data_IF_027665927866
#
_entry.id   IF_027665927866
#
_cell.length_a   1.000
_cell.length_b   1.000
_cell.length_c   1.000
_cell.angle_alpha   90.00
_cell.angle_beta   90.00
_cell.angle_gamma   90.00
#
_symmetry.space_group_name_H-M   'P 1'
#
loop_
_entity.id
_entity.type
_entity.pdbx_description
1 polymer ?
#
# COMPACT_ATOMS: atom_id res chain seq x y z
N UNK A 1 -12.47 -25.18 -1.74
CA UNK A 1 -13.04 -25.58 -3.81
C UNK A 1 -12.91 -23.73 -3.99
N UNK A 2 -12.23 -23.52 -5.16
CA UNK A 2 -12.27 -22.29 -5.56
C UNK A 2 -13.49 -22.48 -7.05
N UNK A 3 -14.25 -21.23 -6.76
CA UNK A 3 -15.74 -21.43 -7.41
C UNK A 3 -15.73 -20.66 -8.86
N UNK A 4 -14.52 -19.95 -8.87
CA UNK A 4 -14.48 -18.38 -9.98
C UNK A 4 -13.10 -18.33 -10.30
N UNK A 5 -12.85 -19.99 -10.61
CA UNK A 5 -11.29 -19.71 -11.46
C UNK A 5 -11.46 -19.62 -13.05
N UNK A 6 -12.44 -19.21 -13.74
CA UNK A 6 -12.74 -19.40 -15.06
C UNK A 6 -12.77 -20.95 -15.97
N UNK A 7 -12.93 -21.50 -14.80
CA UNK A 7 -13.04 -23.33 -15.54
C UNK A 7 -14.59 -23.69 -14.84
N UNK A 8 -15.19 -22.98 -14.07
CA UNK A 8 -16.66 -23.64 -13.82
C UNK A 8 -17.46 -22.19 -14.60
N UNK A 9 -18.74 -23.06 -14.84
CA UNK A 9 -19.94 -22.81 -15.41
C UNK A 9 -20.78 -22.20 -14.43
N UNK A 10 -21.44 -21.20 -14.91
CA UNK A 10 -22.50 -20.48 -13.73
C UNK A 10 -23.41 -21.21 -13.25
N UNK A 11 -23.79 -22.20 -13.62
CA UNK A 11 -24.43 -23.22 -13.37
C UNK A 11 -23.75 -24.36 -12.45
N UNK A 12 -22.30 -24.20 -12.79
CA UNK A 12 -21.84 -25.05 -11.62
C UNK A 12 -21.45 -24.32 -9.68
N UNK A 13 -21.49 -23.09 -10.09
CA UNK A 13 -21.18 -22.00 -8.97
C UNK A 13 -23.00 -21.87 -8.15
N UNK A 14 -24.12 -22.29 -8.94
CA UNK A 14 -25.16 -22.43 -8.42
C UNK A 14 -25.28 -23.71 -7.76
N UNK A 15 -25.16 -24.29 -8.61
CA UNK A 15 -24.83 -26.60 -7.50
C UNK A 15 -24.19 -26.09 -6.40
N UNK A 16 -22.90 -25.55 -6.63
CA UNK A 16 -22.09 -25.00 -5.13
C UNK A 16 -22.81 -24.56 -3.71
N UNK A 17 -23.23 -23.93 -4.33
CA UNK A 17 -23.77 -22.34 -3.39
C UNK A 17 -25.25 -23.09 -3.04
N UNK A 18 -25.89 -24.06 -3.81
CA UNK A 18 -27.26 -24.86 -2.96
C UNK A 18 -26.49 -26.09 -2.15
N UNK A 19 -25.58 -26.24 -2.42
CA UNK A 19 -24.69 -27.64 -1.83
C UNK A 19 -24.50 -26.58 -0.49
N UNK A 20 -23.76 -26.00 -0.49
CA UNK A 20 -23.00 -25.04 0.67
C UNK A 20 -24.27 -24.49 1.90
N UNK A 21 -25.69 -24.45 1.40
CA UNK A 21 -26.72 -23.91 1.88
C UNK A 21 -27.90 -24.95 2.57
N UNK A 22 -26.94 -26.03 2.42
CA UNK A 22 -27.58 -27.88 3.06
C UNK A 22 -28.93 -27.57 1.77
N UNK A 23 -28.80 -27.74 0.40
CA UNK A 23 -29.94 -27.96 -0.26
C UNK A 23 -31.10 -26.74 -0.61
N UNK A 24 -31.06 -25.95 0.08
CA UNK A 24 -31.92 -24.63 -0.09
C UNK A 24 -31.64 -24.12 -1.83
N UNK A 25 -32.81 -23.84 -2.09
CA UNK A 25 -32.53 -23.59 -3.82
C UNK A 25 -32.06 -22.35 -3.58
N UNK A 26 -31.07 -21.73 -4.69
CA UNK A 26 -30.22 -20.35 -5.07
C UNK A 26 -30.93 -20.11 -7.00
N UNK A 27 -31.69 -18.50 -6.87
CA UNK A 27 -32.15 -18.65 -7.93
C UNK A 27 -31.02 -18.62 -9.06
N UNK A 28 -30.91 -18.55 -10.11
CA UNK A 28 -30.20 -18.32 -11.39
C UNK A 28 -29.92 -17.17 -11.21
N UNK A 29 -30.88 -16.11 -11.64
CA UNK A 29 -30.56 -14.58 -11.34
C UNK A 29 -29.67 -14.42 -10.52
N UNK A 30 -29.92 -14.80 -9.21
CA UNK A 30 -29.17 -14.50 -7.89
C UNK A 30 -27.76 -14.83 -8.08
N UNK A 31 -27.32 -15.58 -8.96
CA UNK A 31 -26.11 -16.11 -8.93
C UNK A 31 -25.32 -15.39 -9.79
N UNK A 32 -26.01 -14.56 -10.97
CA UNK A 32 -25.77 -13.85 -12.70
C UNK A 32 -25.51 -12.40 -11.38
N UNK A 33 -26.56 -12.00 -10.49
CA UNK A 33 -25.95 -10.69 -10.29
C UNK A 33 -25.19 -10.89 -9.30
N UNK A 34 -24.91 -11.37 -8.40
CA UNK A 34 -23.90 -11.45 -7.52
C UNK A 34 -22.21 -11.67 -8.71
N UNK A 35 -22.66 -12.41 -9.78
CA UNK A 35 -21.25 -12.03 -10.33
C UNK A 35 -21.42 -10.80 -11.15
N UNK A 36 -22.47 -9.86 -11.78
CA UNK A 36 -22.36 -9.21 -12.35
C UNK A 36 -21.40 -8.36 -11.35
N UNK A 37 -22.09 -7.54 -10.11
CA UNK A 37 -21.49 -6.68 -9.17
C UNK A 37 -20.24 -7.20 -8.62
N UNK A 38 -19.38 -8.95 -8.64
CA UNK A 38 -18.56 -9.04 -8.27
C UNK A 38 -17.59 -8.16 -9.84
N UNK A 39 -17.93 -8.63 -10.54
CA UNK A 39 -17.10 -7.56 -12.20
C UNK A 39 -16.87 -6.12 -11.99
N UNK A 40 -18.50 -5.53 -11.60
CA UNK A 40 -18.44 -3.73 -12.01
C UNK A 40 -17.58 -3.85 -10.32
N UNK A 41 -17.43 -4.25 -9.28
CA UNK A 41 -16.81 -4.25 -8.12
C UNK A 41 -15.31 -3.99 -8.48
N UNK A 42 -14.91 -4.89 -9.45
CA UNK A 42 -13.17 -5.60 -10.38
C UNK A 42 -13.17 -6.08 -9.21
N UNK A 43 -13.45 -6.62 -8.76
CA UNK A 43 -13.14 -8.43 -8.17
C UNK A 43 -13.04 -9.90 -8.97
N UNK A 44 -13.17 -9.38 -10.00
CA UNK A 44 -13.22 -10.71 -10.86
C UNK A 44 -11.77 -10.34 -11.97
N UNK A 45 -10.65 -11.18 -12.29
CA UNK A 45 -10.11 -11.15 -13.36
C UNK A 45 -10.78 -11.37 -14.60
N UNK A 46 -11.53 -9.90 -15.36
CA UNK A 46 -11.90 -10.04 -16.42
C UNK A 46 -11.47 -8.81 -17.30
N UNK A 47 -11.77 -8.76 -18.55
CA UNK A 47 -11.14 -7.35 -19.18
C UNK A 47 -11.83 -6.31 -19.23
N UNK A 48 -12.95 -6.36 -18.52
CA UNK A 48 -12.86 -4.76 -17.75
C UNK A 48 -11.93 -4.36 -16.13
N UNK A 49 -11.57 -5.46 -15.72
CA UNK A 49 -10.52 -5.00 -14.27
C UNK A 49 -9.15 -4.55 -15.20
N UNK A 50 -8.82 -5.75 -16.34
CA UNK A 50 -7.37 -5.60 -16.50
C UNK A 50 -7.65 -4.07 -17.57
N UNK A 51 -8.39 -3.38 -18.09
CA UNK A 51 -8.77 -2.24 -19.14
C UNK A 51 -8.37 -0.87 -17.57
N UNK A 52 -9.58 -1.70 -16.88
CA UNK A 52 -9.51 -0.34 -15.30
C UNK A 52 -8.07 -0.32 -14.97
N UNK A 53 -7.47 -1.10 -14.73
CA UNK A 53 -6.47 -1.26 -14.18
C UNK A 53 -4.97 -0.79 -15.02
N UNK A 54 -4.82 -0.90 -15.60
CA UNK A 54 -3.98 -0.37 -17.39
C UNK A 54 -4.47 0.65 -17.06
N UNK A 55 -5.24 1.15 -17.02
CA UNK A 55 -5.60 2.89 -17.23
C UNK A 55 -5.40 3.61 -15.85
N UNK A 56 -5.41 3.49 -14.81
CA UNK A 56 -4.83 3.78 -13.82
C UNK A 56 -3.22 4.14 -13.48
N UNK A 57 -2.97 2.78 -13.67
CA UNK A 57 -0.86 2.76 -14.01
C UNK A 57 -0.99 3.54 -15.03
N UNK A 58 -1.31 3.71 -15.98
CA UNK A 58 -0.65 4.54 -17.44
C UNK A 58 -1.21 6.04 -16.52
N UNK A 59 -2.34 6.36 -16.17
CA UNK A 59 -2.56 7.62 -15.68
C UNK A 59 -1.46 7.97 -14.33
N UNK A 60 -1.43 7.16 -13.43
CA UNK A 60 0.16 7.19 -12.53
C UNK A 60 1.42 7.50 -12.68
N UNK A 61 1.79 6.88 -13.91
CA UNK A 61 2.78 6.64 -14.56
C UNK A 61 2.95 8.17 -15.50
N UNK A 62 2.16 8.72 -15.84
CA UNK A 62 2.16 10.07 -16.36
C UNK A 62 2.27 11.46 -15.76
N UNK A 63 2.47 11.24 -14.03
CA UNK A 63 2.70 12.17 -13.74
C UNK A 63 3.74 12.49 -13.39
N UNK A 64 4.31 13.73 -14.04
CA UNK A 64 5.34 14.57 -13.51
C UNK A 64 5.82 14.32 -11.82
N UNK A 65 4.65 14.71 -11.48
CA UNK A 65 5.35 14.69 -9.33
C UNK A 65 4.26 13.66 -8.64
N UNK A 66 5.15 13.27 -8.33
CA UNK A 66 4.61 11.72 -7.36
C UNK A 66 3.91 12.48 -6.24
N UNK A 67 2.25 12.76 -6.17
CA UNK A 67 1.57 13.14 -4.99
C UNK A 67 1.62 12.05 -3.58
N UNK A 68 2.00 12.82 -2.17
CA UNK A 68 2.02 12.31 -0.99
C UNK A 68 0.74 11.70 -0.98
N UNK A 69 0.15 10.52 -0.82
CA UNK A 69 -0.79 9.66 -1.14
C UNK A 69 -1.32 9.62 0.56
N UNK A 70 -0.18 9.30 1.50
CA UNK A 70 -0.72 9.00 3.04
C UNK A 70 -0.60 10.01 3.74
N UNK A 71 -0.25 11.40 2.93
CA UNK A 71 -0.69 13.01 3.56
C UNK A 71 -2.06 13.38 4.07
N UNK A 72 -2.18 13.49 5.36
CA UNK A 72 -3.61 13.72 5.91
C UNK A 72 -3.96 12.58 6.89
N UNK A 73 -3.82 11.60 6.09
CA UNK A 73 -4.20 9.91 7.14
C UNK A 73 -2.72 9.89 7.76
N UNK A 74 -1.37 9.12 7.56
CA UNK A 74 -0.53 8.98 8.60
C UNK A 74 0.55 9.90 8.87
N UNK A 75 0.26 11.08 7.95
CA UNK A 75 1.14 11.81 8.73
C UNK A 75 0.33 13.28 8.72
N UNK A 76 0.70 15.05 9.24
CA UNK A 76 0.10 15.68 8.80
C UNK A 76 0.04 16.38 7.25
N UNK A 77 -0.97 16.97 6.71
CA UNK A 77 -0.97 17.64 5.66
C UNK A 77 -0.42 18.80 5.46
N UNK A 78 -0.11 19.64 6.50
CA UNK A 78 0.04 20.93 6.60
C UNK A 78 1.79 21.20 6.78
N UNK A 79 2.67 21.77 5.77
CA UNK A 79 3.90 21.53 6.14
C UNK A 79 4.43 21.60 7.48
N UNK A 80 3.78 23.15 7.88
CA UNK A 80 4.27 23.38 9.57
C UNK A 80 4.10 22.26 10.83
N UNK A 81 2.53 21.92 10.63
CA UNK A 81 2.41 20.64 11.76
C UNK A 81 3.13 19.86 11.29
N UNK A 82 2.84 19.27 10.11
CA UNK A 82 4.18 17.99 10.33
C UNK A 82 5.66 18.48 10.11
N UNK A 83 6.41 19.66 10.08
CA UNK A 83 7.50 20.25 10.74
C UNK A 83 7.55 20.69 12.44
N UNK A 84 6.81 20.70 13.21
CA UNK A 84 6.44 20.25 14.62
C UNK A 84 6.45 19.28 15.15
N UNK A 85 5.72 18.57 14.35
CA UNK A 85 5.85 16.68 14.67
C UNK A 85 6.85 16.25 14.18
N UNK A 86 7.58 16.48 13.55
CA UNK A 86 8.82 15.27 13.23
C UNK A 86 9.94 16.33 14.67
N UNK A 87 10.23 17.59 14.74
CA UNK A 87 10.97 18.30 15.52
C UNK A 87 10.35 17.67 16.70
N UNK A 88 9.61 17.65 17.25
CA UNK A 88 8.93 17.07 18.38
C UNK A 88 9.63 15.48 18.55
N UNK A 89 9.17 14.38 17.51
CA UNK A 89 10.05 13.27 17.48
C UNK A 89 11.70 13.45 17.92
N UNK A 90 12.01 13.87 17.50
CA UNK A 90 13.57 13.97 16.70
C UNK A 90 13.56 14.44 18.12
N UNK A 91 13.01 15.45 18.99
CA UNK A 91 13.46 15.76 20.05
C UNK A 91 13.35 14.99 21.68
N UNK A 92 11.99 14.10 21.47
CA UNK A 92 11.78 12.88 21.91
C UNK A 92 13.19 11.95 22.66
N UNK A 93 14.40 11.75 22.42
CA UNK A 93 15.19 10.84 22.11
C UNK A 93 16.66 11.68 22.41
N UNK A 94 17.20 11.06 23.60
CA UNK A 94 18.94 11.67 23.92
C UNK A 94 19.38 11.72 22.71
N UNK A 95 20.28 12.87 22.30
CA UNK A 95 20.75 13.68 21.05
C UNK A 95 21.65 12.32 20.89
N UNK A 96 21.88 11.99 19.38
CA UNK A 96 22.86 10.84 19.10
C UNK A 96 24.43 11.42 19.18
N UNK A 97 25.56 10.74 19.77
CA UNK A 97 26.55 10.86 20.06
C UNK A 97 27.49 11.51 18.30
N UNK A 98 28.35 12.06 18.52
CA UNK A 98 29.19 12.51 17.69
C UNK A 98 29.92 11.16 16.89
N UNK A 99 29.52 10.57 15.68
CA UNK A 99 30.05 9.65 14.72
C UNK A 99 31.66 9.45 14.84
N UNK A 100 31.95 8.70 14.94
CA UNK A 100 33.18 8.44 14.85
C UNK A 100 33.94 8.08 13.21
N UNK A 101 33.13 7.61 12.34
CA UNK A 101 33.45 7.78 11.61
C UNK A 101 31.85 8.66 10.12
N UNK A 102 32.20 8.46 9.06
CA UNK A 102 31.21 8.87 7.97
C UNK A 102 29.54 8.62 7.70
N UNK A 103 28.82 9.00 8.52
CA UNK A 103 27.51 8.83 8.09
C UNK A 103 27.26 8.12 6.59
N UNK A 104 27.05 6.87 6.02
CA UNK A 104 26.84 6.75 4.52
C UNK A 104 25.12 5.92 3.89
N UNK A 105 24.73 5.22 5.17
CA UNK A 105 23.67 4.59 5.39
C UNK A 105 23.06 5.21 6.82
N UNK A 106 21.27 5.12 6.93
CA UNK A 106 20.48 4.55 7.72
C UNK A 106 20.08 3.44 7.48
N UNK A 107 19.22 2.89 8.23
CA UNK A 107 17.74 2.14 8.12
C UNK A 107 16.97 2.76 9.33
N UNK A 108 15.64 2.41 8.93
CA UNK A 108 14.74 2.69 9.83
C UNK A 108 13.01 2.00 9.22
N UNK A 109 12.22 2.04 10.19
CA UNK A 109 11.09 0.68 9.64
C UNK A 109 10.47 1.86 9.18
N UNK A 110 9.68 1.33 7.74
CA UNK A 110 8.49 2.35 7.31
C UNK A 110 7.02 1.88 7.89
N UNK A 111 6.96 1.89 8.99
CA UNK A 111 5.66 1.95 9.28
C UNK A 111 5.01 3.33 10.30
N UNK A 112 3.67 2.83 10.81
CA UNK A 112 3.28 4.62 11.22
C UNK A 112 3.80 5.54 12.04
N UNK A 113 4.05 6.65 11.93
CA UNK A 113 5.30 7.73 12.53
C UNK A 113 4.98 7.94 14.10
N UNK A 114 3.26 7.87 14.33
CA UNK A 114 3.16 7.50 15.51
C UNK A 114 3.88 6.47 16.17
N UNK A 115 3.65 5.23 15.68
CA UNK A 115 3.76 4.21 16.65
C UNK A 115 5.49 3.67 16.45
N UNK A 116 6.35 4.26 15.25
CA UNK A 116 7.83 4.40 15.20
C UNK A 116 8.73 5.55 15.61
N UNK A 117 7.87 6.38 16.16
CA UNK A 117 8.54 7.70 16.45
C UNK A 117 9.84 7.75 17.58
N UNK A 118 10.06 6.68 18.88
CA UNK A 118 11.67 6.35 19.30
C UNK A 118 12.70 6.27 18.05
N UNK A 119 12.18 5.15 17.29
CA UNK A 119 12.82 4.39 16.58
C UNK A 119 14.10 5.23 15.28
N UNK A 120 12.30 6.08 14.89
CA UNK A 120 12.57 6.99 13.75
C UNK A 120 13.25 8.13 14.57
N UNK A 121 13.68 8.69 15.71
CA UNK A 121 13.99 9.55 16.12
C UNK A 121 15.76 9.29 16.70
N UNK A 122 16.11 7.61 16.75
CA UNK A 122 17.34 7.35 17.04
C UNK A 122 17.95 6.96 15.32
N UNK A 123 17.39 6.85 14.51
CA UNK A 123 17.78 6.81 13.48
C UNK A 123 18.10 7.94 12.73
N UNK A 124 17.12 8.64 12.30
CA UNK A 124 17.40 9.72 12.00
C UNK A 124 18.17 10.89 12.60
N UNK A 125 18.52 11.22 13.74
CA UNK A 125 19.35 12.04 14.37
C UNK A 125 21.04 12.14 14.02
N UNK A 126 21.15 11.08 13.42
CA UNK A 126 22.26 11.20 12.78
C UNK A 126 22.83 11.88 11.82
N UNK A 127 21.69 12.46 10.95
CA UNK A 127 21.38 12.73 9.60
C UNK A 127 21.92 14.58 9.94
N UNK A 128 22.15 14.85 11.13
CA UNK A 128 22.46 16.23 11.63
C UNK A 128 24.27 16.28 11.53
N UNK A 129 24.77 14.78 11.21
CA UNK A 129 26.29 15.27 10.92
C UNK A 129 26.48 14.89 9.66
N UNK A 130 25.45 14.87 8.62
CA UNK A 130 25.68 14.71 7.12
C UNK A 130 25.24 15.97 6.41
N UNK A 131 26.00 16.36 4.94
CA UNK A 131 25.00 16.78 3.97
C UNK A 131 25.07 16.64 2.84
N UNK A 132 24.25 15.47 2.65
CA UNK A 132 24.52 14.72 1.27
C UNK A 132 23.71 15.26 0.43
N UNK A 133 24.51 15.52 -0.72
CA UNK A 133 23.70 16.28 -2.45
C UNK A 133 23.26 15.12 -3.10
N UNK A 134 22.82 14.23 -2.35
CA UNK A 134 22.05 13.06 -3.38
C UNK A 134 21.34 12.48 -2.33
N UNK A 135 20.47 11.52 -1.78
CA UNK A 135 19.64 10.65 -1.29
C UNK A 135 19.08 9.71 -1.83
N UNK A 136 19.43 8.41 -1.83
CA UNK A 136 18.79 6.91 -2.44
C UNK A 136 18.20 6.56 -0.91
N UNK A 137 16.63 6.52 -1.78
CA UNK A 137 15.46 6.15 -0.36
C UNK A 137 15.49 4.71 -1.37
N UNK A 138 15.78 3.69 -0.24
CA UNK A 138 15.25 2.33 -0.51
C UNK A 138 14.18 1.66 0.00
N UNK A 139 13.29 1.25 -0.26
CA UNK A 139 11.82 0.96 0.26
C UNK A 139 11.35 -0.85 0.16
N UNK A 140 10.62 -1.32 0.90
CA UNK A 140 10.07 -2.43 0.25
C UNK A 140 8.61 -2.10 -0.20
N UNK A 141 7.81 -3.20 -1.05
CA UNK A 141 6.45 -2.94 -1.55
C UNK A 141 6.19 -3.85 -0.29
N UNK A 142 5.11 -3.82 0.58
CA UNK A 142 3.50 -4.71 0.88
C UNK A 142 2.69 -5.08 0.11
N UNK A 143 2.52 -4.68 -0.94
CA UNK A 143 1.68 -5.35 -2.38
C UNK A 143 2.55 -5.21 -3.98
N UNK A 144 3.58 -6.89 -3.78
CA UNK A 144 4.13 -7.28 -4.99
C UNK A 144 2.99 -7.63 -5.88
N UNK A 145 3.13 -6.81 -7.09
CA UNK A 145 2.32 -7.60 -8.07
C UNK A 145 2.95 -8.12 -9.72
N UNK A 146 3.98 -8.80 -9.58
CA UNK A 146 4.54 -8.80 -10.66
C UNK A 146 6.52 -7.96 -10.21
N UNK A 147 7.44 -7.96 -10.59
CA UNK A 147 8.50 -7.89 -10.98
C UNK A 147 8.84 -6.06 -10.74
N UNK A 148 7.87 -5.56 -10.44
CA UNK A 148 7.80 -3.75 -10.01
C UNK A 148 8.53 -3.64 -8.95
N UNK A 149 9.58 -2.89 -9.00
CA UNK A 149 9.85 -2.08 -7.42
C UNK A 149 9.42 -0.78 -7.57
N UNK A 150 9.09 -0.58 -6.12
CA UNK A 150 8.85 0.86 -6.05
C UNK A 150 9.76 1.82 -5.99
N UNK A 151 9.91 2.38 -7.08
CA UNK A 151 11.41 3.63 -7.27
C UNK A 151 10.54 4.52 -6.23
#
# INVERSE_FOLDING_TARGET
MTLLDGTNTVRDVQMALIRQKGGVLVGMEEVEALLAHLDESFLLDTKKFEHARENIVARFASKTVRSCFHSGGSYPDKPTDLKSRLDKILKDQTPAPKPEAKVVALVAPHIHLSVGSRVYASGYQWLKYTSPSRIIVLGVGHQMMGDLCSV
#
